data_IF_349336601743
#
_entry.id   IF_349336601743
#
_cell.length_a   1.000
_cell.length_b   1.000
_cell.length_c   1.000
_cell.angle_alpha   90.00
_cell.angle_beta   90.00
_cell.angle_gamma   90.00
#
_symmetry.space_group_name_H-M   'P 1'
#
loop_
_entity.id
_entity.type
_entity.pdbx_description
1 polymer ?
#
# COMPACT_ATOMS: atom_id res chain seq x y z
N UNK A 1 -11.10 3.27 7.52
CA UNK A 1 -9.25 2.59 7.47
C UNK A 1 -8.48 4.07 6.94
N UNK A 2 -7.55 4.76 7.69
CA UNK A 2 -6.79 5.87 6.92
C UNK A 2 -5.42 5.02 6.50
N UNK A 3 -4.30 5.67 6.06
CA UNK A 3 -3.33 5.08 5.42
C UNK A 3 -2.72 5.30 6.91
N UNK A 4 -2.67 6.08 8.29
CA UNK A 4 -1.77 5.98 8.88
C UNK A 4 -2.64 5.01 9.80
N UNK A 5 -3.33 3.93 9.96
CA UNK A 5 -4.19 3.30 11.15
C UNK A 5 -2.80 1.86 10.47
N UNK A 6 -2.26 1.84 9.74
CA UNK A 6 -0.83 0.61 9.18
C UNK A 6 0.39 1.20 10.08
N UNK A 7 0.42 2.23 10.64
CA UNK A 7 1.22 2.70 12.02
C UNK A 7 1.32 1.57 13.22
N UNK A 8 2.17 1.79 13.55
CA UNK A 8 1.93 1.13 14.90
C UNK A 8 2.56 2.37 15.75
N UNK A 9 1.77 2.86 17.24
CA UNK A 9 1.67 3.65 17.91
C UNK A 9 3.35 4.67 17.66
N UNK A 10 3.90 4.44 18.16
CA UNK A 10 5.63 4.81 18.12
C UNK A 10 5.74 5.26 16.76
N UNK A 11 5.54 4.53 15.38
CA UNK A 11 5.88 5.31 14.62
C UNK A 11 4.90 6.11 13.92
N UNK A 12 3.54 6.36 14.42
CA UNK A 12 2.69 7.30 14.23
C UNK A 12 2.81 8.42 15.06
N UNK A 13 3.63 8.22 16.36
CA UNK A 13 4.45 9.48 16.72
C UNK A 13 5.56 10.07 16.14
N UNK A 14 6.72 9.20 15.86
CA UNK A 14 7.26 9.82 15.04
C UNK A 14 7.19 10.63 13.51
N UNK A 15 5.91 10.02 12.69
CA UNK A 15 5.05 10.58 11.80
C UNK A 15 4.43 12.08 12.17
N UNK A 16 3.94 12.22 13.27
CA UNK A 16 3.44 13.59 14.12
C UNK A 16 4.43 14.47 14.16
N UNK A 17 5.77 14.27 14.17
CA UNK A 17 6.94 14.92 14.47
C UNK A 17 7.44 15.37 13.15
N UNK A 18 7.62 14.77 11.82
CA UNK A 18 8.09 15.05 11.08
C UNK A 18 6.77 15.49 10.36
N UNK A 19 5.28 15.83 10.13
CA UNK A 19 4.55 16.67 9.99
C UNK A 19 4.62 17.94 10.47
N UNK A 20 4.94 18.06 11.97
CA UNK A 20 5.15 19.56 12.22
C UNK A 20 6.03 19.87 11.90
N UNK A 21 7.53 19.22 11.50
CA UNK A 21 7.97 20.15 11.21
C UNK A 21 7.97 20.52 9.74
N UNK A 22 7.50 19.77 8.46
CA UNK A 22 6.44 20.23 7.67
C UNK A 22 5.94 21.31 7.69
N UNK A 23 5.03 21.22 8.93
CA UNK A 23 4.14 22.65 8.97
C UNK A 23 5.18 24.16 9.32
N UNK A 24 6.49 23.81 9.85
CA UNK A 24 7.18 24.46 10.55
C UNK A 24 8.04 25.00 8.94
N UNK A 25 8.42 24.76 7.58
CA UNK A 25 9.30 25.36 6.61
C UNK A 25 10.68 24.11 7.57
N UNK A 26 10.27 22.83 8.34
CA UNK A 26 11.78 22.13 7.89
C UNK A 26 12.30 22.25 9.68
N UNK A 27 11.85 23.55 10.01
CA UNK A 27 12.73 24.15 11.73
C UNK A 27 11.82 24.11 12.53
N UNK A 28 12.26 23.52 13.86
CA UNK A 28 11.38 23.77 15.22
C UNK A 28 12.67 23.27 16.49
N UNK A 29 11.99 23.96 17.25
CA UNK A 29 12.70 23.68 18.46
C UNK A 29 12.26 22.54 19.15
N UNK A 30 12.84 21.57 20.23
CA UNK A 30 12.02 20.95 21.17
C UNK A 30 11.18 21.29 22.00
N UNK A 31 11.26 22.73 22.90
CA UNK A 31 10.32 23.54 23.30
C UNK A 31 9.56 23.75 22.51
N UNK A 32 9.24 24.33 21.51
CA UNK A 32 8.23 24.57 20.51
C UNK A 32 6.96 23.02 20.35
N UNK A 33 8.08 22.45 19.53
CA UNK A 33 7.11 21.00 19.63
C UNK A 33 6.91 20.63 21.19
N UNK A 34 7.28 20.34 22.35
CA UNK A 34 6.46 20.22 23.40
C UNK A 34 5.32 20.87 23.87
N UNK A 35 5.09 22.61 23.46
CA UNK A 35 4.35 23.32 23.95
C UNK A 35 3.62 22.99 23.23
N UNK A 36 3.50 22.66 21.79
CA UNK A 36 2.69 22.48 20.56
C UNK A 36 1.84 21.19 20.58
N UNK A 37 2.55 20.42 20.85
CA UNK A 37 1.69 18.97 20.95
C UNK A 37 1.66 18.30 21.91
N UNK A 38 2.17 19.10 22.95
CA UNK A 38 1.60 18.99 24.36
C UNK A 38 2.27 17.51 24.74
N UNK A 39 3.71 17.11 24.10
CA UNK A 39 4.42 16.18 24.82
C UNK A 39 5.63 16.16 25.69
N UNK A 40 6.20 15.23 26.08
CA UNK A 40 7.04 15.73 27.18
C UNK A 40 8.28 15.66 26.10
N UNK A 41 9.29 17.02 26.77
CA UNK A 41 10.35 16.90 25.69
C UNK A 41 11.60 15.78 25.48
N UNK A 42 11.78 14.96 26.77
CA UNK A 42 11.99 13.68 26.24
C UNK A 42 11.58 12.72 25.47
N UNK A 43 10.70 12.63 25.67
CA UNK A 43 10.26 11.76 24.23
C UNK A 43 10.08 12.29 22.96
N UNK A 44 10.33 13.60 22.79
CA UNK A 44 10.29 14.31 21.63
C UNK A 44 12.09 13.82 21.38
N UNK A 45 12.83 13.95 21.96
CA UNK A 45 14.49 13.45 21.85
C UNK A 45 14.37 12.10 21.74
N UNK A 46 14.09 11.30 22.38
CA UNK A 46 14.40 10.00 22.19
C UNK A 46 13.63 9.38 20.47
N UNK A 47 12.28 10.16 20.21
CA UNK A 47 11.82 9.82 19.12
C UNK A 47 12.56 10.78 17.91
N UNK A 48 13.39 11.77 18.00
CA UNK A 48 13.83 12.41 16.93
C UNK A 48 15.11 11.96 17.20
N UNK A 49 16.04 11.41 17.47
CA UNK A 49 16.93 10.83 17.79
C UNK A 49 16.75 9.95 16.64
N UNK A 50 15.96 8.66 17.06
CA UNK A 50 16.32 7.46 16.47
C UNK A 50 15.41 8.06 15.02
N UNK A 51 14.19 8.51 14.64
CA UNK A 51 14.04 9.35 13.38
C UNK A 51 15.17 9.95 12.85
N UNK A 52 15.85 10.80 13.38
CA UNK A 52 16.80 11.61 12.00
C UNK A 52 17.53 10.97 11.59
N UNK A 53 18.22 9.54 12.22
CA UNK A 53 19.27 8.24 12.07
C UNK A 53 18.20 7.75 10.41
N UNK A 54 17.25 7.29 10.75
CA UNK A 54 16.44 6.64 9.91
C UNK A 54 16.55 7.80 8.77
N UNK A 55 16.12 9.22 8.81
CA UNK A 55 15.61 9.94 8.08
C UNK A 55 16.92 10.13 7.02
N UNK A 56 17.99 10.10 7.61
CA UNK A 56 19.35 10.23 7.01
C UNK A 56 19.74 8.97 6.77
N UNK A 57 19.49 8.12 6.72
CA UNK A 57 20.15 6.40 6.11
C UNK A 57 18.69 6.40 4.74
N UNK A 58 17.69 6.73 4.78
CA UNK A 58 16.69 6.74 3.66
C UNK A 58 16.82 7.59 2.65
N UNK A 59 17.19 8.83 3.28
CA UNK A 59 17.89 10.09 2.56
C UNK A 59 18.75 10.64 2.80
N UNK A 60 19.81 10.08 2.09
CA UNK A 60 21.37 10.63 2.40
C UNK A 60 21.62 12.38 1.49
N UNK A 61 20.82 12.58 0.64
CA UNK A 61 20.54 14.06 0.14
C UNK A 61 19.89 15.15 0.91
N UNK A 62 19.12 14.61 1.54
CA UNK A 62 17.92 15.56 2.69
C UNK A 62 18.20 15.45 3.95
N UNK A 63 19.39 16.02 4.86
CA UNK A 63 19.91 15.60 5.57
C UNK A 63 19.05 16.15 6.96
N UNK A 64 18.72 15.39 8.08
CA UNK A 64 17.89 15.98 9.53
C UNK A 64 18.97 15.60 10.72
N UNK A 65 19.04 17.11 11.03
CA UNK A 65 20.37 17.71 11.72
C UNK A 65 19.77 18.41 13.14
N UNK A 66 20.53 18.46 14.13
CA UNK A 66 20.27 19.34 15.38
C UNK A 66 21.23 20.64 14.56
N UNK A 67 20.71 21.63 15.14
CA UNK A 67 20.89 22.66 14.69
C UNK A 67 21.41 23.41 16.06
N UNK A 68 22.60 24.58 16.02
CA UNK A 68 23.55 25.12 16.79
C UNK A 68 22.67 26.42 17.15
N UNK A 69 22.59 27.15 18.07
CA UNK A 69 22.36 26.82 19.73
C UNK A 69 21.41 26.45 20.42
N UNK A 70 20.04 26.26 20.18
CA UNK A 70 19.03 25.79 20.75
C UNK A 70 19.29 24.23 20.39
N UNK A 71 19.60 23.63 19.80
CA UNK A 71 19.65 21.89 19.54
C UNK A 71 17.92 21.70 19.14
N UNK A 72 17.73 23.34 17.66
CA UNK A 72 16.52 22.95 16.74
C UNK A 72 16.88 21.49 15.91
N UNK A 73 15.51 21.07 15.74
CA UNK A 73 15.44 20.27 14.59
C UNK A 73 15.61 20.54 13.49
N UNK A 74 16.20 20.72 12.73
CA UNK A 74 16.29 21.18 11.61
C UNK A 74 16.18 19.75 9.80
N UNK A 75 15.23 19.94 9.25
CA UNK A 75 14.59 19.03 8.02
C UNK A 75 14.86 19.58 6.79
N UNK A 76 15.92 19.46 5.92
CA UNK A 76 16.17 20.17 4.93
C UNK A 76 15.03 19.67 3.85
N UNK A 77 14.01 20.52 3.22
CA UNK A 77 12.74 20.48 3.11
C UNK A 77 12.68 20.38 1.09
N UNK A 78 14.23 21.17 0.85
CA UNK A 78 14.66 21.27 -0.83
C UNK A 78 14.84 20.41 -1.12
N UNK A 79 14.96 19.34 -0.95
CA UNK A 79 16.02 17.72 -1.35
C UNK A 79 15.28 16.52 -0.58
N UNK A 80 14.20 16.77 0.23
CA UNK A 80 13.40 15.60 1.36
C UNK A 80 12.23 15.15 0.08
N UNK A 81 11.76 13.84 0.30
CA UNK A 81 10.36 14.12 -0.62
C UNK A 81 9.43 14.04 -0.37
N UNK A 82 8.70 14.33 -0.55
CA UNK A 82 6.58 14.88 0.04
C UNK A 82 6.73 13.97 1.32
N UNK A 83 5.90 14.90 2.25
CA UNK A 83 5.43 14.09 3.61
C UNK A 83 4.36 13.16 3.37
N UNK A 84 3.96 13.03 2.44
CA UNK A 84 3.19 11.58 1.37
C UNK A 84 4.11 10.74 1.12
N UNK A 85 5.41 10.80 0.71
CA UNK A 85 6.25 10.24 0.15
C UNK A 85 6.55 9.38 1.86
N UNK A 86 7.03 10.08 2.72
CA UNK A 86 8.02 9.90 3.86
C UNK A 86 6.84 8.84 4.85
N UNK A 87 5.55 9.41 4.54
CA UNK A 87 4.35 8.77 5.31
C UNK A 87 4.03 7.20 4.86
N UNK A 88 4.48 7.36 3.14
CA UNK A 88 3.89 6.19 2.49
C UNK A 88 5.39 5.03 2.88
N UNK A 89 6.78 5.77 3.17
CA UNK A 89 7.79 5.07 3.46
C UNK A 89 7.48 4.08 4.73
N UNK A 90 7.31 4.90 5.78
CA UNK A 90 6.82 4.58 7.06
C UNK A 90 5.75 2.98 6.69
N UNK A 91 4.79 3.45 6.41
CA UNK A 91 3.53 2.54 5.80
C UNK A 91 4.14 1.40 5.89
N UNK A 92 5.25 1.30 4.42
CA UNK A 92 5.97 0.26 4.13
C UNK A 92 6.74 -0.65 4.62
N UNK A 93 7.32 0.05 5.71
CA UNK A 93 8.44 -0.48 6.68
C UNK A 93 7.09 -1.19 7.88
N UNK A 94 6.07 -0.69 7.93
CA UNK A 94 5.72 -1.00 8.99
C UNK A 94 4.63 -2.72 9.22
N UNK A 95 4.68 -3.22 10.39
CA UNK A 95 4.91 -4.84 10.14
C UNK A 95 3.21 -4.79 9.45
N UNK A 96 2.01 -4.28 9.59
CA UNK A 96 1.34 -4.24 9.10
C UNK A 96 0.62 -4.74 7.92
N UNK A 97 1.40 -3.64 7.45
CA UNK A 97 1.47 -3.43 5.85
C UNK A 97 2.51 -5.11 5.05
N UNK A 98 3.27 -5.45 6.19
CA UNK A 98 4.60 -6.23 5.55
C UNK A 98 3.64 -7.45 5.51
N UNK A 99 2.78 -7.66 6.79
CA UNK A 99 1.47 -8.75 6.51
C UNK A 99 0.79 -9.01 5.30
N UNK A 100 0.08 -7.75 5.27
CA UNK A 100 -0.62 -7.84 4.36
C UNK A 100 -0.24 -8.15 2.70
N UNK A 101 0.60 -7.81 2.56
CA UNK A 101 1.44 -7.79 1.33
C UNK A 101 2.05 -9.41 1.42
N UNK A 102 2.86 -9.87 2.35
CA UNK A 102 3.16 -11.41 2.51
C UNK A 102 1.94 -12.38 2.09
N UNK A 103 0.58 -11.87 2.79
CA UNK A 103 -0.75 -12.58 2.31
C UNK A 103 -1.17 -12.32 1.25
N UNK A 104 -0.62 -10.96 0.10
CA UNK A 104 -1.46 -10.98 -0.63
C UNK A 104 -0.36 -11.66 -2.13
N UNK A 105 0.80 -12.34 -1.84
CA UNK A 105 1.51 -12.53 -2.94
C UNK A 105 2.09 -14.53 -2.30
N UNK A 106 1.00 -14.69 -1.34
CA UNK A 106 1.30 -16.15 -0.86
C UNK A 106 -0.61 -16.52 -0.48
N UNK A 107 -1.09 -17.12 -1.36
CA UNK A 107 -2.23 -17.97 -1.55
C UNK A 107 -2.38 -18.84 -0.21
N UNK A 108 -1.49 -19.45 0.30
CA UNK A 108 -2.00 -20.43 1.40
C UNK A 108 -0.04 -20.28 1.82
N UNK A 109 -0.20 -19.79 3.32
CA UNK A 109 1.05 -19.51 3.54
C UNK A 109 0.98 -20.85 5.31
N UNK A 110 1.90 -20.71 6.20
CA UNK A 110 1.39 -21.06 7.45
C UNK A 110 2.09 -19.68 8.25
N UNK A 111 1.58 -19.51 9.44
CA UNK A 111 2.13 -18.52 10.42
C UNK A 111 3.70 -19.02 10.46
N UNK A 112 4.00 -19.64 10.73
CA UNK A 112 5.58 -20.58 10.95
C UNK A 112 6.23 -19.44 9.69
N UNK A 113 6.25 -19.61 8.44
CA UNK A 113 6.50 -18.93 7.58
C UNK A 113 6.49 -17.65 6.91
N UNK A 114 5.82 -16.96 7.80
CA UNK A 114 5.50 -15.82 7.82
C UNK A 114 6.01 -15.49 8.80
N UNK A 115 6.04 -15.78 10.30
CA UNK A 115 6.96 -15.59 11.30
C UNK A 115 8.40 -15.71 10.67
N UNK A 116 9.10 -16.63 9.80
CA UNK A 116 10.07 -16.72 9.67
C UNK A 116 10.49 -15.73 8.79
N UNK A 117 9.55 -14.95 7.76
CA UNK A 117 9.85 -13.99 6.84
C UNK A 117 9.88 -12.80 7.54
N UNK A 118 8.86 -12.28 8.24
CA UNK A 118 8.92 -10.80 9.06
C UNK A 118 9.79 -11.01 10.46
N UNK A 119 10.81 -12.07 11.00
CA UNK A 119 11.52 -12.56 11.35
C UNK A 119 10.72 -12.05 13.27
N UNK A 120 9.53 -12.09 13.23
CA UNK A 120 8.35 -11.90 14.12
C UNK A 120 8.24 -13.34 15.24
N UNK A 121 7.85 -13.13 16.71
CA UNK A 121 7.94 -14.02 17.32
C UNK A 121 5.94 -14.61 16.93
N UNK A 122 5.38 -15.90 17.23
CA UNK A 122 4.17 -16.20 17.31
C UNK A 122 2.85 -15.08 17.84
N UNK A 123 3.36 -15.03 19.46
CA UNK A 123 3.29 -13.64 20.23
C UNK A 123 2.76 -12.08 19.52
N UNK A 124 3.84 -12.38 19.05
CA UNK A 124 3.98 -11.05 18.27
C UNK A 124 3.01 -10.76 17.07
N UNK A 125 3.17 -11.93 16.20
CA UNK A 125 2.21 -11.48 14.69
C UNK A 125 0.96 -11.81 15.22
N UNK A 126 0.68 -12.58 16.13
CA UNK A 126 -0.69 -12.78 16.69
C UNK A 126 -1.58 -11.12 17.05
N UNK A 127 -0.88 -10.92 17.86
CA UNK A 127 -1.30 -9.29 18.25
C UNK A 127 -1.19 -8.22 17.27
N UNK A 128 -0.01 -8.65 15.83
CA UNK A 128 -0.51 -7.56 14.76
C UNK A 128 -1.66 -8.23 13.84
N UNK A 129 -1.95 -9.10 14.00
CA UNK A 129 -3.67 -10.07 13.02
C UNK A 129 -4.23 -9.75 13.60
N UNK A 130 -4.61 -10.07 15.02
CA UNK A 130 -6.00 -9.32 15.56
C UNK A 130 -6.23 -8.15 15.19
N UNK A 131 -5.28 -6.89 15.20
CA UNK A 131 -5.55 -5.42 15.34
C UNK A 131 -5.95 -5.31 13.47
N UNK A 132 -5.17 -5.99 12.94
CA UNK A 132 -5.27 -6.14 11.18
C UNK A 132 -6.77 -6.24 11.33
N UNK A 133 -7.37 -7.12 11.99
CA UNK A 133 -8.55 -7.96 11.85
C UNK A 133 -9.84 -6.62 11.82
N UNK A 134 -9.18 -6.46 13.23
CA UNK A 134 -10.42 -5.20 13.33
C UNK A 134 -10.52 -4.18 12.77
N UNK A 135 -9.57 -3.78 11.62
CA UNK A 135 -9.46 -2.70 10.19
C UNK A 135 -10.07 -3.53 8.89
N UNK A 136 -9.84 -4.64 8.92
CA UNK A 136 -10.03 -5.45 8.14
C UNK A 136 -11.50 -5.48 7.99
N UNK A 137 -12.23 -5.73 9.05
CA UNK A 137 -13.81 -6.00 9.55
C UNK A 137 -14.39 -4.58 8.80
N UNK A 138 -14.19 -3.36 8.07
CA UNK A 138 -14.68 -2.44 7.56
C UNK A 138 -14.94 -2.76 5.83
N UNK A 139 -14.14 -3.92 5.33
CA UNK A 139 -14.41 -4.46 4.38
C UNK A 139 -14.71 -5.70 3.86
N UNK A 140 -15.43 -5.99 4.80
CA UNK A 140 -15.88 -7.65 5.19
C UNK A 140 -14.78 -8.77 5.06
N UNK A 141 -13.00 -8.17 5.67
CA UNK A 141 -12.31 -9.25 5.27
C UNK A 141 -11.69 -9.63 6.88
N UNK A 142 -11.45 -10.77 6.62
CA UNK A 142 -10.59 -11.72 7.94
C UNK A 142 -9.35 -12.37 7.60
N UNK A 143 -8.45 -12.16 8.34
CA UNK A 143 -7.47 -13.29 8.13
C UNK A 143 -7.55 -14.10 9.04
N UNK A 144 -7.79 -15.50 8.21
CA UNK A 144 -7.98 -16.62 9.33
C UNK A 144 -7.76 -17.84 8.53
N UNK A 145 -7.05 -18.75 9.65
CA UNK A 145 -6.68 -20.10 9.18
C UNK A 145 -5.31 -19.92 7.82
N UNK A 146 -4.33 -18.74 7.75
CA UNK A 146 -3.62 -18.64 7.61
C UNK A 146 -3.92 -18.35 5.74
N UNK A 147 -4.91 -17.70 5.75
CA UNK A 147 -5.23 -16.93 4.51
C UNK A 147 -6.26 -15.54 4.78
N UNK A 148 -6.06 -14.34 3.74
CA UNK A 148 -7.33 -13.38 3.69
C UNK A 148 -8.65 -14.11 3.26
N UNK A 149 -9.75 -13.85 3.98
CA UNK A 149 -11.20 -14.31 3.81
C UNK A 149 -12.31 -13.42 3.69
N UNK A 150 -12.80 -13.31 2.65
CA UNK A 150 -14.12 -12.29 2.41
C UNK A 150 -14.47 -12.57 0.61
N UNK A 151 -15.19 -11.87 0.50
CA UNK A 151 -15.74 -11.68 -0.92
C UNK A 151 -14.76 -11.52 -1.87
N UNK A 152 -14.87 -12.02 -2.87
CA UNK A 152 -13.33 -11.72 -4.16
C UNK A 152 -13.38 -10.12 -4.38
N UNK A 153 -14.49 -9.76 -4.60
CA UNK A 153 -14.59 -8.43 -5.07
C UNK A 153 -14.23 -7.28 -4.07
N UNK A 154 -14.64 -7.77 -2.58
CA UNK A 154 -13.62 -6.53 -1.25
C UNK A 154 -12.29 -6.97 -0.94
N UNK A 155 -11.73 -8.15 -1.34
CA UNK A 155 -10.19 -8.21 -1.30
C UNK A 155 -9.85 -7.85 -1.99
N UNK A 156 -10.01 -7.57 -3.70
CA UNK A 156 -9.30 -6.92 -5.03
C UNK A 156 -9.42 -5.27 -4.56
N UNK A 157 -10.49 -5.04 -4.13
CA UNK A 157 -10.81 -3.39 -4.25
C UNK A 157 -10.01 -3.26 -2.50
N UNK A 158 -9.86 -3.66 -1.67
CA UNK A 158 -8.67 -3.18 -0.28
C UNK A 158 -7.40 -3.68 -0.97
N UNK A 159 -7.12 -4.19 -1.68
CA UNK A 159 -5.26 -4.11 -2.18
C UNK A 159 -5.20 -3.60 -3.26
N UNK A 160 -6.70 -2.77 -4.31
CA UNK A 160 -6.04 -1.72 -4.99
C UNK A 160 -6.02 -0.78 -4.20
N UNK A 161 -6.81 -0.11 -3.20
CA UNK A 161 -6.90 0.57 -2.18
C UNK A 161 -5.77 0.75 -1.79
N UNK A 162 -5.05 -0.36 -1.30
CA UNK A 162 -3.64 -0.14 -0.53
C UNK A 162 -2.86 0.21 -1.46
N UNK A 163 -2.34 -0.51 -2.40
CA UNK A 163 -1.40 -0.37 -3.45
C UNK A 163 -2.03 1.47 -4.36
N UNK A 164 -2.95 2.06 -4.21
CA UNK A 164 -3.31 3.11 -5.00
C UNK A 164 -2.62 4.41 -3.81
N UNK A 165 -2.55 3.93 -2.65
CA UNK A 165 -1.92 4.69 -1.51
C UNK A 165 -0.67 4.81 -1.48
N UNK A 166 -0.40 3.53 -1.02
CA UNK A 166 1.11 3.17 -0.50
C UNK A 166 2.15 2.90 -1.42
N UNK A 167 1.54 2.41 -2.75
CA UNK A 167 2.50 1.58 -4.10
C UNK A 167 2.23 2.63 -5.35
N UNK A 168 2.73 3.56 -5.39
CA UNK A 168 3.23 4.28 -6.83
C UNK A 168 4.59 4.12 -6.73
N UNK A 169 5.31 3.37 -5.78
CA UNK A 169 6.59 2.82 -6.16
C UNK A 169 6.88 1.26 -5.91
N UNK A 170 6.02 0.33 -5.05
CA UNK A 170 6.15 -1.13 -4.79
C UNK A 170 6.81 -1.19 -6.48
N UNK A 171 7.67 -1.83 -7.04
CA UNK A 171 8.53 -1.83 -8.31
C UNK A 171 7.76 -3.35 -8.50
N UNK A 172 7.29 -4.55 -7.96
CA UNK A 172 6.55 -5.32 -8.49
C UNK A 172 4.99 -4.90 -9.25
N UNK A 173 4.12 -3.62 -8.39
CA UNK A 173 3.19 -2.99 -9.09
C UNK A 173 3.13 -2.43 -9.80
N UNK A 174 4.37 -1.93 -10.19
CA UNK A 174 4.70 -0.26 -10.80
C UNK A 174 5.54 -0.50 -11.87
N UNK A 175 6.19 -1.79 -12.35
CA UNK A 175 7.38 -2.21 -13.38
C UNK A 175 6.44 -2.52 -14.14
N UNK A 176 6.82 -1.29 -15.72
CA UNK A 176 5.89 -1.72 -16.92
C UNK A 176 6.23 -2.72 -17.30
N UNK A 177 7.31 -4.09 -16.58
CA UNK A 177 7.91 -5.16 -17.37
C UNK A 177 6.87 -6.24 -17.48
N UNK A 178 5.68 -5.91 -17.34
CA UNK A 178 4.73 -6.80 -17.54
C UNK A 178 4.36 -6.36 -18.66
N UNK A 179 4.78 -7.56 -19.75
CA UNK A 179 4.34 -7.13 -20.97
C UNK A 179 2.52 -7.89 -22.06
N UNK A 180 2.12 -8.03 -21.14
CA UNK A 180 0.70 -8.63 -21.33
C UNK A 180 -0.13 -7.51 -20.22
N UNK A 181 0.56 -6.55 -19.37
CA UNK A 181 -0.90 -5.46 -18.80
C UNK A 181 -0.72 -4.22 -19.44
N UNK A 182 0.88 -3.99 -19.90
CA UNK A 182 0.99 -3.52 -21.19
C UNK A 182 0.15 -3.18 -22.34
N UNK A 183 0.84 -4.01 -23.04
CA UNK A 183 -0.51 -4.89 -23.90
C UNK A 183 -1.97 -5.03 -23.76
N UNK A 184 -2.76 -5.05 -22.78
CA UNK A 184 -3.94 -4.28 -22.67
C UNK A 184 -4.12 -3.11 -22.35
N UNK A 185 -3.28 -2.53 -21.87
CA UNK A 185 -3.74 -1.31 -21.79
C UNK A 185 -3.61 -0.42 -22.80
N UNK A 186 -2.64 -0.79 -23.52
CA UNK A 186 -2.17 -0.18 -24.96
C UNK A 186 -3.59 -0.78 -25.96
N UNK A 187 -3.82 -1.54 -26.05
CA UNK A 187 -5.43 -2.19 -26.63
C UNK A 187 -6.70 -1.78 -26.46
N UNK A 188 -6.47 -1.33 -24.84
CA UNK A 188 -7.54 -0.60 -24.31
C UNK A 188 -7.82 0.77 -24.93
N UNK A 189 -6.64 1.52 -24.99
CA UNK A 189 -6.64 2.97 -25.09
C UNK A 189 -7.00 2.70 -26.80
N UNK A 190 -6.98 2.05 -27.54
CA UNK A 190 -6.96 2.09 -29.03
C UNK A 190 -7.86 1.78 -29.76
N UNK A 191 -8.60 0.92 -28.71
CA UNK A 191 -9.90 0.31 -29.23
C UNK A 191 -11.23 0.80 -28.17
N UNK A 192 -11.39 0.82 -26.99
CA UNK A 192 -12.35 1.07 -25.91
C UNK A 192 -12.48 2.63 -25.68
N UNK A 193 -11.49 3.28 -24.87
CA UNK A 193 -11.28 4.67 -24.43
C UNK A 193 -10.63 5.72 -25.02
N UNK A 194 -9.94 5.65 -26.46
CA UNK A 194 -8.72 6.68 -26.67
C UNK A 194 -7.74 7.08 -25.26
N UNK A 195 -7.01 8.16 -25.74
CA UNK A 195 -5.48 7.89 -24.93
C UNK A 195 -6.65 8.34 -23.70
N UNK A 196 -5.90 7.68 -22.22
CA UNK A 196 -5.93 8.10 -21.16
C UNK A 196 -4.73 8.57 -19.85
N UNK A 197 -5.01 9.36 -19.48
CA UNK A 197 -3.93 9.98 -18.50
C UNK A 197 -3.09 9.26 -18.13
N UNK A 198 -1.96 9.84 -17.46
CA UNK A 198 -0.72 8.69 -16.85
C UNK A 198 -1.59 7.95 -15.78
N UNK A 199 -1.78 9.05 -14.49
CA UNK A 199 -2.60 8.39 -13.33
C UNK A 199 -3.51 7.05 -13.58
N UNK A 200 -4.36 7.36 -14.19
CA UNK A 200 -5.68 6.39 -14.92
C UNK A 200 -4.85 5.13 -15.81
N UNK A 201 -3.99 5.53 -15.97
CA UNK A 201 -3.07 4.15 -16.85
C UNK A 201 -2.30 3.34 -15.50
N UNK A 202 -1.94 4.04 -14.77
CA UNK A 202 -1.40 4.10 -13.36
C UNK A 202 -2.30 3.16 -12.42
N UNK A 203 -3.38 3.45 -12.59
CA UNK A 203 -4.58 3.41 -11.68
C UNK A 203 -4.87 1.57 -12.46
N UNK A 204 -5.04 1.57 -13.72
CA UNK A 204 -5.63 0.51 -14.43
C UNK A 204 -4.21 -0.87 -14.06
N UNK A 205 -2.89 -0.87 -14.23
CA UNK A 205 -1.63 -1.13 -14.14
C UNK A 205 -2.15 -1.94 -12.98
N UNK A 206 -1.70 -1.26 -11.55
CA UNK A 206 -2.20 -1.65 -10.35
C UNK A 206 -3.50 -2.50 -10.33
N UNK A 207 -4.57 -2.87 -10.91
CA UNK A 207 -5.67 -3.12 -10.80
C UNK A 207 -5.67 -4.36 -11.58
N UNK A 208 -5.07 -4.51 -12.79
CA UNK A 208 -4.57 -5.42 -13.26
C UNK A 208 -3.55 -6.29 -12.37
N UNK A 209 -2.44 -5.63 -11.95
CA UNK A 209 -1.42 -6.85 -11.25
C UNK A 209 -2.39 -7.01 -10.13
N UNK A 210 -3.49 -6.49 -9.30
CA UNK A 210 -4.17 -7.35 -8.10
C UNK A 210 -5.44 -8.30 -8.86
N UNK A 211 -6.06 -8.30 -9.91
CA UNK A 211 -6.48 -9.51 -10.75
C UNK A 211 -5.79 -10.40 -10.88
N UNK A 212 -4.74 -10.31 -11.85
CA UNK A 212 -3.57 -11.70 -12.13
C UNK A 212 -3.20 -12.32 -11.16
N UNK A 213 -2.89 -11.39 -10.39
CA UNK A 213 -2.44 -12.13 -8.88
C UNK A 213 -3.30 -13.09 -8.21
N UNK A 214 -4.49 -12.35 -7.89
CA UNK A 214 -5.61 -12.79 -7.36
C UNK A 214 -6.08 -14.59 -8.21
N UNK A 215 -6.27 -14.44 -9.45
CA UNK A 215 -6.74 -15.60 -10.60
C UNK A 215 -5.28 -16.44 -10.51
N UNK A 216 -4.27 -16.19 -10.79
CA UNK A 216 -3.03 -17.25 -10.28
C UNK A 216 -3.27 -18.09 -9.78
N UNK A 217 -3.65 -17.65 -8.59
CA UNK A 217 -3.82 -18.16 -6.97
C UNK A 217 -5.38 -18.65 -7.14
N UNK A 218 -5.83 -18.74 -8.10
CA UNK A 218 -7.47 -19.79 -8.53
C UNK A 218 -8.81 -18.98 -7.74
N UNK A 219 -8.47 -17.85 -7.77
CA UNK A 219 -9.47 -16.83 -6.80
C UNK A 219 -10.26 -15.81 -7.94
N UNK A 220 -10.86 -16.42 -9.17
CA UNK A 220 -11.77 -15.97 -9.89
C UNK A 220 -12.79 -15.15 -9.51
N UNK A 221 -13.35 -14.06 -10.23
CA UNK A 221 -14.19 -12.86 -10.06
C UNK A 221 -15.86 -14.24 -9.70
N UNK A 222 -15.66 -14.81 -8.43
CA UNK A 222 -16.98 -15.61 -8.55
C UNK A 222 -18.17 -14.50 -7.87
N UNK A 223 -18.55 -13.28 -8.05
CA UNK A 223 -19.39 -12.43 -7.49
C UNK A 223 -21.09 -13.08 -8.11
N UNK A 224 -21.20 -13.79 -7.55
CA UNK A 224 -23.13 -14.30 -7.51
C UNK A 224 -24.04 -13.60 -6.52
N UNK A 225 -22.92 -12.76 -5.82
CA UNK A 225 -23.69 -12.49 -4.69
C UNK A 225 -24.11 -10.78 -4.39
N UNK A 226 -23.32 -9.73 -5.22
CA UNK A 226 -23.14 -8.88 -4.72
C UNK A 226 -24.23 -8.14 -5.61
N UNK A 227 -24.08 -6.37 -5.74
CA UNK A 227 -25.80 -5.46 -6.23
C UNK A 227 -24.86 -5.96 -7.48
N UNK A 228 -23.32 -5.43 -7.75
CA UNK A 228 -23.42 -5.68 -9.05
C UNK A 228 -22.97 -7.31 -9.55
N UNK A 229 -23.57 -7.22 -10.82
CA UNK A 229 -23.95 -8.40 -11.28
C UNK A 229 -22.80 -8.45 -13.00
N UNK A 230 -21.89 -8.67 -13.40
CA UNK A 230 -21.10 -8.41 -14.20
C UNK A 230 -22.17 -8.99 -15.66
N UNK A 231 -22.92 -9.72 -15.59
CA UNK A 231 -24.26 -10.41 -16.39
C UNK A 231 -25.01 -9.40 -16.71
N UNK A 232 -24.91 -8.56 -16.14
CA UNK A 232 -26.25 -7.08 -16.22
C UNK A 232 -25.34 -6.07 -17.55
N UNK A 233 -23.78 -5.96 -17.16
CA UNK A 233 -23.11 -5.02 -18.30
C UNK A 233 -22.40 -5.76 -19.76
N UNK A 234 -22.22 -7.25 -19.67
CA UNK A 234 -21.13 -7.98 -20.12
C UNK A 234 -21.53 -8.06 -22.12
N UNK A 235 -23.17 -7.59 -22.18
CA UNK A 235 -23.80 -7.44 -23.00
C UNK A 235 -23.66 -6.05 -24.22
N UNK A 236 -22.97 -4.88 -22.79
CA UNK A 236 -22.73 -3.59 -23.65
C UNK A 236 -21.43 -4.10 -24.42
N UNK A 237 -21.45 -2.65 -25.37
CA UNK A 237 -20.49 -2.94 -26.84
C UNK A 237 -19.29 -3.25 -26.13
N UNK A 238 -19.07 -2.01 -25.85
CA UNK A 238 -17.63 -1.21 -24.77
C UNK A 238 -16.91 -2.48 -23.68
N UNK A 239 -17.99 -3.40 -23.16
CA UNK A 239 -17.32 -4.55 -22.32
C UNK A 239 -16.98 -5.24 -23.24
N UNK A 240 -18.10 -6.10 -24.30
CA UNK A 240 -17.22 -7.18 -24.94
C UNK A 240 -16.32 -6.92 -25.99
N UNK A 241 -15.99 -5.31 -26.49
CA UNK A 241 -14.64 -5.22 -26.39
C UNK A 241 -13.49 -5.22 -25.14
N UNK A 242 -13.82 -4.54 -24.99
CA UNK A 242 -12.53 -5.29 -23.34
C UNK A 242 -12.25 -6.95 -23.58
N UNK A 243 -13.55 -7.65 -23.14
CA UNK A 243 -13.40 -8.94 -23.03
C UNK A 243 -12.45 -9.57 -24.30
N UNK A 244 -13.10 -8.64 -25.30
CA UNK A 244 -11.62 -9.53 -26.45
C UNK A 244 -10.71 -9.31 -26.18
N UNK A 245 -9.98 -8.11 -26.28
CA UNK A 245 -8.87 -7.97 -25.14
C UNK A 245 -7.99 -9.10 -24.29
N UNK A 246 -8.78 -9.17 -23.48
CA UNK A 246 -8.76 -9.62 -22.28
C UNK A 246 -8.65 -11.04 -22.79
N UNK A 247 -9.29 -11.50 -23.28
CA UNK A 247 -8.93 -13.09 -24.17
C UNK A 247 -7.66 -13.17 -24.98
N UNK A 248 -7.67 -12.38 -25.79
CA UNK A 248 -6.41 -12.26 -27.23
C UNK A 248 -5.29 -11.98 -25.93
N UNK A 249 -5.20 -11.16 -25.21
CA UNK A 249 -4.27 -10.95 -23.97
C UNK A 249 -3.79 -11.99 -23.41
N UNK A 250 -4.59 -12.64 -22.61
CA UNK A 250 -4.58 -13.76 -21.42
C UNK A 250 -5.09 -14.57 -21.52
N UNK A 251 -5.66 -15.24 -22.42
CA UNK A 251 -6.40 -16.82 -22.54
C UNK A 251 -5.32 -18.03 -22.85
N UNK A 252 -3.90 -17.58 -23.39
CA UNK A 252 -2.84 -18.79 -23.20
C UNK A 252 -2.61 -19.09 -21.42
N UNK A 253 -3.16 -18.31 -21.01
CA UNK A 253 -2.91 -18.66 -19.32
C UNK A 253 -4.25 -19.46 -18.88
N UNK A 254 -4.36 -20.30 -18.84
CA UNK A 254 -5.57 -21.49 -18.19
C UNK A 254 -6.44 -20.94 -16.66
N UNK A 255 -5.48 -20.55 -16.04
CA UNK A 255 -5.71 -20.15 -14.69
C UNK A 255 -5.91 -18.77 -14.62
N UNK A 256 -5.76 -17.64 -16.01
CA UNK A 256 -6.34 -16.45 -16.12
C UNK A 256 -7.72 -16.62 -16.72
N UNK A 257 -7.57 -17.51 -18.31
CA UNK A 257 -8.72 -17.39 -18.72
C UNK A 257 -10.45 -17.54 -18.04
N UNK A 258 -9.89 -17.72 -16.94
CA UNK A 258 -11.40 -17.62 -15.82
C UNK A 258 -12.01 -16.47 -15.01
N UNK A 259 -11.74 -15.49 -15.34
CA UNK A 259 -11.50 -14.29 -14.51
C UNK A 259 -13.37 -13.73 -14.94
N UNK A 260 -13.89 -14.26 -15.86
CA UNK A 260 -14.94 -13.57 -16.86
C UNK A 260 -15.79 -14.65 -17.21
#
# INVERSE_FOLDING_TARGET
MEKEDFLEPRVRQDLTFVQYLYTHNGHATRKQMATDLQVDPRLIADHMAILGDQLNNLFPNAPFHLGSPEAEYILDLINLPTLDDVTNMLIRDSSAYQILIYIFWHNEFTMTALQRALLMSSSTLFRHVTRLNEYLAEFHLVIRNNRLQGRELDIRHFYYQLFSVVNGHDARLTNANNPQIEEFIHDFQEEVTGRLPQNTRQSIRIYLHVVLQRVSLNHPLNDNTGAFKLSLIQDLPKVQEMFAIWDRVFAKNTHIATEF
#
